data_IF_165219454520
#
_entry.id   IF_165219454520
#
_cell.length_a   1.000
_cell.length_b   1.000
_cell.length_c   1.000
_cell.angle_alpha   90.00
_cell.angle_beta   90.00
_cell.angle_gamma   90.00
#
_symmetry.space_group_name_H-M   'P 1'
#
loop_
_entity.id
_entity.type
_entity.pdbx_description
1 polymer ?
#
# COMPACT_ATOMS: atom_id res chain seq x y z
N UNK A 1 -30.70 -29.65 -19.76
CA UNK A 1 -31.95 -28.21 -19.54
C UNK A 1 -30.88 -27.07 -18.99
N UNK A 2 -30.45 -26.00 -19.78
CA UNK A 2 -29.66 -25.02 -19.48
C UNK A 2 -30.22 -24.13 -18.35
N UNK A 3 -29.77 -24.04 -16.99
CA UNK A 3 -29.90 -22.99 -16.14
C UNK A 3 -28.67 -22.04 -16.14
N UNK A 4 -28.70 -21.19 -16.78
CA UNK A 4 -27.50 -20.07 -16.32
C UNK A 4 -28.10 -19.30 -15.07
N UNK A 5 -26.78 -20.29 -14.43
CA UNK A 5 -26.93 -18.72 -12.62
C UNK A 5 -26.23 -17.72 -13.32
N UNK A 6 -27.51 -17.06 -13.96
CA UNK A 6 -27.46 -15.48 -13.95
C UNK A 6 -27.14 -14.45 -12.98
N UNK A 7 -26.17 -13.75 -12.80
CA UNK A 7 -25.63 -12.69 -11.83
C UNK A 7 -26.78 -12.67 -10.77
N UNK A 8 -26.73 -13.05 -9.67
CA UNK A 8 -28.04 -13.29 -8.81
C UNK A 8 -28.26 -11.58 -8.18
N UNK A 9 -27.34 -10.74 -8.75
CA UNK A 9 -27.02 -9.17 -8.16
C UNK A 9 -27.27 -9.09 -6.34
N UNK A 10 -27.34 -8.12 -6.06
CA UNK A 10 -27.44 -7.78 -4.73
C UNK A 10 -28.19 -9.00 -3.85
N UNK A 11 -29.20 -9.47 -4.12
CA UNK A 11 -30.01 -10.94 -3.71
C UNK A 11 -28.86 -12.44 -3.38
N UNK A 12 -28.36 -12.36 -4.30
CA UNK A 12 -26.73 -12.69 -4.40
C UNK A 12 -25.82 -12.76 -3.39
N UNK A 13 -25.40 -11.67 -3.34
CA UNK A 13 -24.46 -10.99 -2.35
C UNK A 13 -25.14 -11.20 -0.71
N UNK A 14 -26.17 -11.04 -0.67
CA UNK A 14 -27.53 -11.16 0.66
C UNK A 14 -26.99 -12.66 1.27
N UNK A 15 -27.43 -13.53 -0.06
CA UNK A 15 -27.35 -14.84 0.40
C UNK A 15 -26.08 -15.51 1.03
N UNK A 16 -24.97 -15.16 -0.06
CA UNK A 16 -23.71 -15.55 0.30
C UNK A 16 -23.06 -14.84 1.68
N UNK A 17 -23.95 -13.54 2.18
CA UNK A 17 -23.42 -13.13 3.65
C UNK A 17 -24.19 -13.94 4.74
N UNK A 18 -25.63 -14.38 4.33
CA UNK A 18 -25.87 -14.92 5.18
C UNK A 18 -25.33 -16.30 5.38
N UNK A 19 -24.99 -17.26 4.25
CA UNK A 19 -24.48 -18.58 4.55
C UNK A 19 -23.42 -18.84 5.07
N UNK A 20 -22.02 -17.42 4.96
CA UNK A 20 -20.93 -17.12 5.54
C UNK A 20 -20.86 -16.90 6.86
N UNK A 21 -21.98 -16.50 7.27
CA UNK A 21 -21.58 -15.89 8.81
C UNK A 21 -21.07 -14.40 8.56
N UNK A 22 -21.22 -13.50 7.21
CA UNK A 22 -20.68 -12.23 7.34
C UNK A 22 -21.90 -10.79 7.33
N UNK A 23 -21.41 -10.01 7.03
CA UNK A 23 -22.16 -8.72 7.01
C UNK A 23 -22.22 -8.99 5.41
N UNK A 24 -23.43 -8.38 4.42
CA UNK A 24 -23.37 -8.42 3.27
C UNK A 24 -22.20 -7.18 2.41
N UNK A 25 -21.64 -6.12 3.43
CA UNK A 25 -20.75 -4.86 3.22
C UNK A 25 -19.55 -6.09 3.14
N UNK A 26 -18.90 -6.83 3.98
CA UNK A 26 -18.10 -7.17 3.91
C UNK A 26 -17.82 -8.88 2.64
N UNK A 27 -18.64 -9.03 2.73
CA UNK A 27 -18.71 -9.85 1.34
C UNK A 27 -18.76 -9.29 0.10
N UNK A 28 -19.11 -8.11 0.16
CA UNK A 28 -18.64 -7.24 -1.08
C UNK A 28 -17.08 -6.84 -1.20
N UNK A 29 -16.93 -6.32 -0.02
CA UNK A 29 -15.51 -6.38 -0.02
C UNK A 29 -14.36 -7.61 -0.42
N UNK A 30 -15.03 -8.33 -0.29
CA UNK A 30 -14.32 -9.84 -0.21
C UNK A 30 -14.70 -9.94 -1.88
N UNK A 31 -15.60 -9.66 -2.24
CA UNK A 31 -16.04 -10.12 -3.82
C UNK A 31 -15.05 -9.38 -4.68
N UNK A 32 -14.95 -8.30 -4.43
CA UNK A 32 -14.53 -6.72 -4.66
C UNK A 32 -12.85 -7.29 -4.94
N UNK A 33 -12.38 -7.80 -3.83
CA UNK A 33 -11.08 -7.78 -3.54
C UNK A 33 -10.51 -9.06 -4.53
N UNK A 34 -11.24 -10.44 -4.42
CA UNK A 34 -11.48 -11.48 -4.95
C UNK A 34 -11.17 -11.19 -6.61
N UNK A 35 -12.29 -10.19 -6.98
CA UNK A 35 -12.76 -9.60 -8.59
C UNK A 35 -11.41 -8.78 -9.09
N UNK A 36 -11.06 -7.65 -8.21
CA UNK A 36 -9.97 -6.65 -8.88
C UNK A 36 -8.79 -7.20 -8.23
N UNK A 37 -8.22 -8.28 -7.30
CA UNK A 37 -7.14 -8.78 -6.62
C UNK A 37 -5.97 -8.58 -7.92
N UNK A 38 -5.17 -7.25 -8.55
CA UNK A 38 -4.12 -7.64 -8.96
C UNK A 38 -3.28 -7.78 -7.71
N UNK A 39 -2.83 -8.76 -7.58
CA UNK A 39 -1.79 -9.22 -6.25
C UNK A 39 -0.67 -7.77 -6.35
N UNK A 40 -0.33 -7.11 -5.52
CA UNK A 40 0.79 -5.96 -6.04
C UNK A 40 2.09 -6.82 -6.66
N UNK A 41 2.46 -6.51 -7.21
CA UNK A 41 4.12 -7.28 -7.89
C UNK A 41 4.86 -7.10 -6.69
N UNK A 42 5.77 -7.82 -6.73
CA UNK A 42 6.53 -7.81 -5.96
C UNK A 42 7.56 -6.52 -5.77
N UNK A 43 8.27 -6.07 -6.94
CA UNK A 43 8.83 -4.84 -7.27
C UNK A 43 7.72 -3.77 -6.78
N UNK A 44 6.47 -3.90 -6.45
CA UNK A 44 5.55 -2.74 -6.22
C UNK A 44 6.02 -3.12 -4.43
N UNK A 45 5.72 -4.03 -4.22
CA UNK A 45 6.15 -4.44 -1.81
C UNK A 45 7.29 -3.68 -1.95
N UNK A 46 8.20 -4.29 -2.71
CA UNK A 46 9.62 -3.91 -2.67
C UNK A 46 9.78 -2.08 -2.32
N UNK A 47 8.81 -1.37 -3.32
CA UNK A 47 9.16 -0.10 -3.75
C UNK A 47 8.56 0.18 -2.14
N UNK A 48 7.70 0.14 -2.11
CA UNK A 48 6.93 1.32 -0.25
C UNK A 48 7.55 0.40 0.65
N UNK A 49 8.46 -1.03 0.44
CA UNK A 49 9.32 -1.31 2.33
C UNK A 49 10.30 -0.41 2.00
N UNK A 50 10.96 0.17 1.33
CA UNK A 50 11.67 1.96 1.57
C UNK A 50 11.15 2.57 2.69
N UNK A 51 9.68 3.16 2.59
CA UNK A 51 9.27 3.46 3.45
C UNK A 51 9.54 2.97 5.21
N UNK A 52 8.92 1.59 5.19
CA UNK A 52 9.24 0.89 6.36
C UNK A 52 10.63 0.68 6.64
N UNK A 53 11.93 0.92 6.03
CA UNK A 53 13.42 0.75 6.10
C UNK A 53 13.31 2.22 6.98
N UNK A 54 12.74 2.98 6.83
CA UNK A 54 12.82 4.43 7.02
C UNK A 54 12.46 4.95 8.26
N UNK A 55 10.97 4.43 8.25
CA UNK A 55 10.43 3.88 9.61
C UNK A 55 11.20 3.37 10.66
N UNK A 56 11.81 2.28 10.88
CA UNK A 56 12.88 1.81 11.19
C UNK A 56 14.28 2.02 11.85
N UNK A 57 14.63 3.29 10.82
CA UNK A 57 15.56 4.15 11.07
C UNK A 57 15.07 5.08 12.37
N UNK A 58 14.31 5.85 11.86
CA UNK A 58 13.76 6.61 12.79
C UNK A 58 13.48 6.59 14.05
N UNK A 59 12.90 4.86 13.96
CA UNK A 59 12.76 4.18 15.06
C UNK A 59 13.90 4.16 16.15
N UNK A 60 14.76 3.82 16.03
CA UNK A 60 16.25 3.60 16.06
C UNK A 60 16.97 5.08 16.52
N UNK A 61 16.46 5.89 16.01
CA UNK A 61 17.19 7.25 15.97
C UNK A 61 18.13 7.92 14.89
N UNK A 62 18.31 7.02 14.23
CA UNK A 62 18.78 6.74 13.07
C UNK A 62 18.93 8.09 12.13
N UNK A 63 19.55 8.82 11.69
CA UNK A 63 19.23 9.47 10.33
C UNK A 63 18.64 9.00 8.95
N UNK A 64 18.74 9.68 8.08
CA UNK A 64 18.09 9.26 6.84
C UNK A 64 18.75 9.17 6.13
N UNK A 65 19.00 8.50 4.45
CA UNK A 65 19.85 9.76 3.55
C UNK A 65 18.90 8.34 2.39
N UNK A 66 18.95 9.61 1.41
CA UNK A 66 17.92 9.73 -0.18
C UNK A 66 18.97 7.88 -0.75
N UNK A 67 18.08 8.18 -1.76
CA UNK A 67 18.61 7.10 -2.54
C UNK A 67 19.88 7.59 -3.40
N UNK A 68 20.12 8.74 -2.95
CA UNK A 68 21.54 9.63 -3.84
C UNK A 68 22.67 9.50 -2.65
N UNK A 69 22.65 8.96 -1.29
CA UNK A 69 23.19 8.80 -0.25
C UNK A 69 23.71 10.30 0.78
N UNK A 70 22.47 11.43 0.35
CA UNK A 70 22.65 12.45 0.57
C UNK A 70 21.64 12.63 1.81
N UNK A 71 22.49 12.83 2.96
CA UNK A 71 21.64 13.08 4.45
C UNK A 71 20.52 14.17 4.57
N UNK A 72 19.70 13.92 4.72
CA UNK A 72 18.19 14.59 4.44
C UNK A 72 17.80 14.65 6.18
N UNK A 73 17.55 16.33 5.87
CA UNK A 73 17.61 16.24 7.67
C UNK A 73 15.62 16.73 7.76
N UNK A 74 15.19 16.26 9.06
CA UNK A 74 13.82 16.47 9.35
C UNK A 74 13.50 17.54 9.55
N UNK A 75 12.35 18.25 9.09
CA UNK A 75 11.56 19.88 9.39
C UNK A 75 10.91 19.38 10.49
N UNK A 76 11.10 21.05 11.10
CA UNK A 76 10.17 20.91 12.44
C UNK A 76 8.92 20.73 12.39
N UNK A 77 8.11 19.97 13.39
CA UNK A 77 6.67 19.28 13.38
C UNK A 77 6.56 18.70 12.45
N UNK A 78 7.59 17.74 11.28
CA UNK A 78 7.07 17.21 10.79
C UNK A 78 6.63 15.52 11.37
N UNK A 79 5.59 15.09 10.84
CA UNK A 79 5.46 13.42 11.48
C UNK A 79 6.56 12.35 10.44
N UNK A 80 6.89 11.28 11.31
CA UNK A 80 7.57 10.08 11.29
C UNK A 80 7.12 9.53 9.77
N UNK A 81 6.28 9.30 9.14
CA UNK A 81 5.68 8.62 7.75
C UNK A 81 5.91 9.98 6.88
N UNK A 82 5.52 11.03 7.09
CA UNK A 82 6.03 11.89 6.33
C UNK A 82 7.65 12.28 5.73
N UNK A 83 8.38 12.23 6.92
CA UNK A 83 9.87 12.56 6.75
C UNK A 83 10.56 11.00 5.83
N UNK A 84 9.76 9.98 6.47
CA UNK A 84 9.96 8.45 5.72
C UNK A 84 9.87 8.50 4.63
N UNK A 85 8.96 8.78 3.72
CA UNK A 85 8.11 8.83 2.78
C UNK A 85 8.90 10.30 1.66
N UNK A 86 9.60 11.38 2.40
CA UNK A 86 9.83 12.61 1.95
C UNK A 86 11.33 11.74 1.31
N UNK A 87 12.16 11.42 2.08
CA UNK A 87 13.53 10.53 1.71
C UNK A 87 13.78 10.34 0.42
N UNK A 88 12.99 9.77 0.43
CA UNK A 88 12.69 8.72 -1.33
C UNK A 88 11.63 9.15 -2.10
N UNK A 89 11.45 10.78 -2.10
CA UNK A 89 10.62 11.24 -2.78
C UNK A 89 10.75 10.90 -4.49
N UNK A 90 11.61 11.21 -4.46
CA UNK A 90 12.24 11.24 -5.74
C UNK A 90 12.32 9.65 -6.22
N UNK A 91 12.39 8.40 -5.34
CA UNK A 91 12.02 7.26 -6.10
C UNK A 91 10.68 7.48 -6.60
N UNK A 92 9.95 7.72 -5.62
CA UNK A 92 8.32 7.46 -6.10
C UNK A 92 8.32 8.27 -7.20
N UNK A 93 8.56 9.69 -7.77
CA UNK A 93 8.39 10.39 -8.76
C UNK A 93 9.04 10.27 -9.90
N UNK A 94 9.93 9.16 -9.49
CA UNK A 94 10.77 8.77 -10.91
C UNK A 94 10.53 7.00 -11.19
N UNK A 95 9.60 6.68 -10.57
CA UNK A 95 9.00 5.06 -10.77
C UNK A 95 7.82 5.24 -11.78
N UNK A 96 8.17 4.91 -13.20
CA UNK A 96 6.82 5.05 -14.20
C UNK A 96 5.71 4.31 -14.05
N UNK A 97 5.75 3.37 -13.39
CA UNK A 97 3.99 2.88 -12.53
C UNK A 97 3.27 3.87 -11.52
N UNK A 98 3.99 4.27 -10.84
CA UNK A 98 3.81 5.51 -9.50
C UNK A 98 3.47 7.13 -10.55
N UNK A 99 4.18 7.57 -11.45
CA UNK A 99 4.08 8.54 -11.97
C UNK A 99 3.01 8.51 -13.29
N UNK A 100 2.60 6.97 -13.44
CA UNK A 100 1.41 7.12 -14.44
C UNK A 100 0.23 6.54 -13.98
N UNK A 101 0.17 5.78 -12.18
CA UNK A 101 -0.60 5.84 -11.53
C UNK A 101 -1.34 7.46 -10.79
N UNK A 102 -0.60 8.59 -10.41
CA UNK A 102 -0.53 9.71 -9.85
C UNK A 102 -0.42 10.77 -9.93
N UNK A 103 -0.10 10.83 -11.65
CA UNK A 103 0.76 11.81 -12.28
C UNK A 103 0.73 13.43 -12.20
N UNK A 104 -1.29 13.53 -11.93
CA UNK A 104 -2.20 14.32 -11.82
C UNK A 104 -2.70 14.41 -10.67
N UNK A 105 -2.33 13.65 -10.10
CA UNK A 105 -2.78 14.17 -8.21
C UNK A 105 -2.35 14.68 -7.40
N UNK A 106 -3.23 15.83 -6.88
CA UNK A 106 -3.14 16.91 -6.13
C UNK A 106 -2.60 16.52 -5.07
N UNK A 107 -2.67 15.67 -5.01
CA UNK A 107 -1.85 15.16 -2.98
C UNK A 107 -1.43 13.97 -3.29
N UNK A 108 -0.83 13.83 -4.34
CA UNK A 108 0.52 12.37 -4.67
C UNK A 108 0.92 11.95 -3.30
N UNK A 109 1.08 12.78 -2.16
CA UNK A 109 1.93 12.38 -1.08
C UNK A 109 1.24 11.72 -0.16
N UNK A 110 -0.27 11.99 -0.08
CA UNK A 110 -1.48 11.21 0.34
C UNK A 110 -1.62 9.74 0.05
N UNK A 111 -1.60 9.64 -1.03
CA UNK A 111 -1.57 8.59 -1.98
C UNK A 111 -0.50 7.37 -2.18
N UNK A 112 0.72 7.92 -1.69
CA UNK A 112 1.77 6.87 -1.52
C UNK A 112 1.96 6.46 0.28
N UNK A 113 0.96 7.16 0.88
CA UNK A 113 0.69 7.28 2.72
C UNK A 113 -0.09 6.17 2.27
N UNK A 114 -1.22 6.75 1.76
CA UNK A 114 -2.50 5.62 1.70
C UNK A 114 -2.02 3.92 1.45
N UNK A 115 -1.43 4.05 0.67
CA UNK A 115 -0.85 2.76 -0.72
C UNK A 115 0.45 2.00 0.28
N UNK A 116 0.88 2.81 0.91
CA UNK A 116 1.81 2.06 1.76
C UNK A 116 0.73 1.49 3.19
N UNK A 117 0.27 2.23 3.80
CA UNK A 117 -0.46 2.27 5.43
C UNK A 117 -1.32 0.71 4.42
N UNK A 118 -1.82 0.37 3.42
CA UNK A 118 -2.62 -0.81 3.03
C UNK A 118 -1.70 -1.82 2.73
N UNK A 119 -0.53 -1.50 1.95
CA UNK A 119 0.55 -3.06 1.70
C UNK A 119 0.80 -3.55 2.81
N UNK A 120 1.10 -2.61 4.06
CA UNK A 120 1.87 -2.68 5.39
C UNK A 120 0.43 -3.31 5.88
N UNK A 121 -0.39 -3.15 6.21
CA UNK A 121 -1.99 -4.28 6.72
C UNK A 121 -1.76 -5.39 6.07
N UNK A 122 -1.21 -5.80 4.86
CA UNK A 122 -1.79 -6.71 3.78
C UNK A 122 -0.70 -7.70 3.94
N UNK A 123 0.36 -7.00 3.77
CA UNK A 123 2.01 -7.46 3.33
C UNK A 123 2.80 -7.10 4.84
N UNK A 124 2.80 -7.51 5.94
CA UNK A 124 3.61 -6.92 7.14
C UNK A 124 4.87 -7.45 7.14
N UNK A 125 4.60 -9.31 6.96
CA UNK A 125 6.05 -9.90 7.29
C UNK A 125 6.91 -9.58 5.98
N UNK A 126 6.44 -9.68 4.78
CA UNK A 126 7.22 -9.47 3.63
C UNK A 126 8.02 -8.50 3.68
N UNK A 127 7.25 -6.92 3.86
CA UNK A 127 7.53 -5.90 4.03
C UNK A 127 8.90 -5.61 5.17
N UNK A 128 8.59 -6.29 5.90
CA UNK A 128 9.44 -6.07 7.40
C UNK A 128 10.77 -6.57 6.94
N UNK A 129 10.86 -7.59 6.42
CA UNK A 129 11.58 -8.59 5.87
C UNK A 129 12.64 -7.61 4.93
N UNK A 130 11.98 -7.26 3.57
CA UNK A 130 12.52 -6.56 2.67
C UNK A 130 13.46 -5.51 3.40
N UNK A 131 12.42 -4.56 4.20
CA UNK A 131 13.15 -3.41 5.02
C UNK A 131 14.66 -3.51 5.87
N UNK A 132 14.72 -5.08 6.24
CA UNK A 132 15.68 -5.31 7.07
C UNK A 132 17.14 -6.11 6.08
N UNK A 133 16.57 -6.32 4.90
CA UNK A 133 17.27 -6.42 4.06
C UNK A 133 18.10 -5.57 3.28
N UNK A 134 17.28 -4.24 3.56
CA UNK A 134 18.05 -2.85 3.08
C UNK A 134 18.75 -2.14 4.22
N UNK A 135 18.66 -2.62 5.08
CA UNK A 135 19.90 -2.12 6.59
C UNK A 135 21.01 -1.68 6.21
#
# INVERSE_FOLDING_TARGET
MSDSEGYLGWNGVRKLAKKLGYDWFDVCDILWKTKHHKQPSYSEILLFSVIRKNLIRIEKGKHLRDVYGNLIRRNVGEEDVHYAIRVDLDLFKKNHKIKKQWKNDPNFFKSIRQKYENLYKRFPKEMNKHAAMME
#
